data_IF_842520739696
#
_entry.id   IF_842520739696
#
_cell.length_a   1.000
_cell.length_b   1.000
_cell.length_c   1.000
_cell.angle_alpha   90.00
_cell.angle_beta   90.00
_cell.angle_gamma   90.00
#
_symmetry.space_group_name_H-M   'P 1'
#
loop_
_entity.id
_entity.type
_entity.pdbx_description
1 polymer ?
#
# COMPACT_ATOMS: atom_id res chain seq x y z
N UNK A 1 15.68 -26.75 34.04
CA UNK A 1 16.00 -25.46 33.34
C UNK A 1 16.49 -25.57 31.91
N UNK A 2 15.62 -26.35 31.22
CA UNK A 2 16.25 -26.37 29.69
C UNK A 2 14.91 -26.03 29.20
N UNK A 3 13.57 -25.67 29.52
CA UNK A 3 12.58 -25.18 28.75
C UNK A 3 11.96 -23.90 28.30
N UNK A 4 12.56 -23.27 28.88
CA UNK A 4 13.13 -21.51 28.90
C UNK A 4 13.76 -21.01 28.08
N UNK A 5 14.72 -21.66 27.91
CA UNK A 5 16.00 -20.62 27.07
C UNK A 5 15.63 -21.06 25.44
N UNK A 6 14.95 -21.80 25.29
CA UNK A 6 14.19 -21.92 24.01
C UNK A 6 13.14 -21.17 23.32
N UNK A 7 12.31 -20.91 24.43
CA UNK A 7 11.22 -19.86 23.90
C UNK A 7 12.14 -18.31 23.93
N UNK A 8 12.85 -18.08 24.86
CA UNK A 8 12.98 -17.05 24.65
C UNK A 8 14.23 -16.50 23.25
N UNK A 9 14.96 -17.72 22.52
CA UNK A 9 15.69 -17.65 21.55
C UNK A 9 14.56 -17.54 20.29
N UNK A 10 13.52 -18.27 20.18
CA UNK A 10 12.43 -18.26 19.28
C UNK A 10 11.89 -16.87 19.44
N UNK A 11 11.35 -16.35 20.35
CA UNK A 11 10.99 -14.81 20.57
C UNK A 11 11.90 -13.40 19.61
N UNK A 12 13.53 -14.03 20.32
CA UNK A 12 14.17 -13.22 19.48
C UNK A 12 14.17 -13.19 18.27
N UNK A 13 14.10 -14.67 17.62
CA UNK A 13 14.24 -14.39 16.40
C UNK A 13 13.11 -14.12 15.81
N UNK A 14 11.83 -14.08 16.33
CA UNK A 14 10.90 -13.55 15.66
C UNK A 14 10.80 -11.82 15.76
N UNK A 15 11.50 -11.59 16.76
CA UNK A 15 11.76 -9.68 16.79
C UNK A 15 12.83 -9.52 15.98
N UNK A 16 13.52 -10.51 15.45
CA UNK A 16 14.62 -9.69 14.35
C UNK A 16 14.21 -9.69 13.50
N UNK A 17 13.45 -10.87 12.87
CA UNK A 17 12.83 -10.84 11.50
C UNK A 17 11.76 -9.64 11.31
N UNK A 18 10.70 -9.66 12.43
CA UNK A 18 9.86 -8.04 12.29
C UNK A 18 11.04 -6.84 12.57
N UNK A 19 12.08 -7.05 12.76
CA UNK A 19 12.69 -5.28 12.88
C UNK A 19 13.21 -5.02 11.46
N UNK A 20 13.85 -6.59 10.19
CA UNK A 20 14.26 -6.49 9.01
C UNK A 20 13.00 -6.16 8.13
N UNK A 21 11.89 -6.76 8.63
CA UNK A 21 11.04 -6.74 7.70
C UNK A 21 10.57 -4.89 7.60
N UNK A 22 10.67 -4.21 9.33
CA UNK A 22 10.28 -3.29 9.25
C UNK A 22 11.14 -2.17 8.93
N UNK A 23 12.38 -2.46 8.50
CA UNK A 23 13.01 -1.54 8.03
C UNK A 23 13.22 -1.55 6.47
N UNK A 24 12.85 -2.86 5.71
CA UNK A 24 12.37 -3.07 4.11
C UNK A 24 11.03 -2.14 4.19
N UNK A 25 10.39 -2.33 5.01
CA UNK A 25 9.19 -1.82 4.37
C UNK A 25 9.62 0.23 4.40
N UNK A 26 10.51 0.63 5.66
CA UNK A 26 10.67 2.01 5.40
C UNK A 26 11.70 2.22 4.56
N UNK A 27 12.35 1.40 3.74
CA UNK A 27 13.66 1.55 2.89
C UNK A 27 12.18 1.66 1.37
N UNK A 28 11.45 0.52 1.46
CA UNK A 28 10.61 0.98 0.46
C UNK A 28 9.45 2.21 0.33
N UNK A 29 9.35 2.43 1.10
CA UNK A 29 8.24 4.14 1.35
C UNK A 29 9.57 4.59 1.26
N UNK A 30 10.48 5.35 1.24
CA UNK A 30 11.51 6.00 1.12
C UNK A 30 12.01 6.17 -0.73
N UNK A 31 12.17 5.29 -1.11
CA UNK A 31 11.95 4.45 -2.83
C UNK A 31 10.77 5.29 -3.10
N UNK A 32 10.05 5.08 -2.79
CA UNK A 32 8.44 5.61 -3.47
C UNK A 32 8.35 6.78 -3.39
N UNK A 33 8.39 7.85 -2.30
CA UNK A 33 8.69 9.02 -1.72
C UNK A 33 9.14 9.65 -2.34
N UNK A 34 10.64 8.97 -2.92
CA UNK A 34 11.45 9.63 -3.87
C UNK A 34 10.88 9.30 -5.56
N UNK A 35 10.11 8.91 -5.92
CA UNK A 35 9.43 8.47 -7.17
C UNK A 35 8.52 9.55 -7.31
N UNK A 36 7.71 9.86 -6.18
CA UNK A 36 6.79 11.05 -6.43
C UNK A 36 7.10 12.43 -6.29
N UNK A 37 8.55 12.76 -5.46
CA UNK A 37 8.81 14.13 -5.98
C UNK A 37 9.38 14.28 -7.57
N UNK A 38 8.55 15.09 -8.35
CA UNK A 38 9.02 15.71 -9.32
C UNK A 38 10.60 16.20 -9.32
N UNK A 39 11.36 15.77 -10.55
CA UNK A 39 12.97 15.95 -10.37
C UNK A 39 12.74 17.34 -10.92
N UNK A 40 13.85 18.22 -10.45
CA UNK A 40 13.80 19.37 -10.10
C UNK A 40 13.59 19.93 -11.62
N UNK A 41 13.89 18.79 -13.11
CA UNK A 41 13.89 18.94 -13.79
C UNK A 41 12.24 19.19 -14.33
N UNK A 42 11.63 18.34 -14.21
CA UNK A 42 10.56 18.03 -14.29
C UNK A 42 9.33 19.22 -13.01
N UNK A 43 9.69 19.53 -12.50
CA UNK A 43 9.31 21.16 -11.56
C UNK A 43 9.17 22.07 -12.54
N UNK A 44 10.76 22.41 -14.01
CA UNK A 44 11.02 23.51 -13.94
C UNK A 44 10.16 23.66 -15.49
N UNK A 45 9.73 21.99 -15.81
CA UNK A 45 9.46 22.01 -17.15
C UNK A 45 7.70 22.38 -17.25
N UNK A 46 6.93 21.70 -15.99
CA UNK A 46 5.76 22.15 -15.26
C UNK A 46 5.40 23.45 -15.07
N UNK A 47 6.54 24.25 -14.58
CA UNK A 47 6.14 25.95 -14.22
C UNK A 47 6.75 26.56 -15.67
N UNK A 48 7.45 26.34 -16.88
CA UNK A 48 7.71 26.39 -18.12
C UNK A 48 6.42 26.40 -18.73
N UNK A 49 5.68 25.36 -18.88
CA UNK A 49 4.36 25.13 -19.59
C UNK A 49 3.29 25.90 -18.71
N UNK A 50 2.77 26.06 -17.38
CA UNK A 50 2.16 27.22 -17.16
C UNK A 50 2.25 28.19 -17.62
N UNK A 51 3.64 29.09 -17.38
CA UNK A 51 3.83 30.24 -18.39
C UNK A 51 3.69 30.76 -19.77
N UNK A 52 3.88 29.36 -20.31
CA UNK A 52 3.44 29.09 -21.75
C UNK A 52 2.06 29.28 -22.36
N UNK A 53 0.97 29.09 -20.96
CA UNK A 53 -0.39 28.92 -21.44
C UNK A 53 -1.00 29.62 -21.06
N UNK A 54 -0.20 31.04 -19.83
CA UNK A 54 -0.61 32.23 -19.63
C UNK A 54 -0.61 32.77 -20.95
N UNK A 55 0.59 33.05 -21.52
CA UNK A 55 1.03 33.57 -22.46
C UNK A 55 0.09 34.25 -24.05
N UNK A 56 -1.04 33.06 -23.87
CA UNK A 56 -1.77 32.44 -24.93
C UNK A 56 -3.16 32.93 -25.05
N UNK A 57 -3.73 33.24 -23.98
CA UNK A 57 -5.53 33.10 -24.19
C UNK A 57 -5.69 35.07 -23.51
N UNK A 58 -5.48 35.77 -24.38
CA UNK A 58 -6.90 36.95 -24.61
C UNK A 58 -8.09 36.68 -24.29
N UNK A 59 -8.44 35.84 -23.16
CA UNK A 59 -10.58 35.58 -23.77
C UNK A 59 -10.75 36.14 -21.63
N UNK A 60 -11.49 36.94 -21.88
CA UNK A 60 -11.78 37.74 -20.57
C UNK A 60 -12.70 37.04 -19.63
N UNK A 61 -12.38 35.47 -19.19
CA UNK A 61 -13.12 34.57 -18.59
C UNK A 61 -12.65 33.75 -17.24
N UNK A 62 -12.80 34.41 -15.67
CA UNK A 62 -12.39 33.89 -14.59
C UNK A 62 -11.08 34.53 -14.07
N UNK A 63 -10.49 35.65 -13.93
CA UNK A 63 -9.39 36.04 -13.08
C UNK A 63 -10.14 35.55 -11.89
N UNK A 64 -9.47 34.45 -11.04
CA UNK A 64 -9.59 34.18 -9.62
C UNK A 64 -8.22 34.88 -9.33
N UNK A 65 -8.78 36.19 -8.48
CA UNK A 65 -7.59 37.44 -8.68
C UNK A 65 -8.02 37.51 -6.55
N UNK A 66 -8.89 36.60 -6.35
CA UNK A 66 -9.13 36.17 -4.71
C UNK A 66 -8.36 35.52 -4.08
N UNK A 67 -6.82 35.72 -3.77
CA UNK A 67 -6.11 35.10 -3.00
C UNK A 67 -6.72 34.38 -2.08
N UNK A 68 -7.84 34.38 -1.59
CA UNK A 68 -8.93 33.18 -0.94
C UNK A 68 -8.87 32.12 -1.81
N UNK A 69 -9.32 32.41 -3.10
CA UNK A 69 -9.81 31.49 -3.90
C UNK A 69 -8.41 30.45 -4.37
N UNK A 70 -7.09 31.08 -4.50
CA UNK A 70 -5.94 30.64 -4.80
C UNK A 70 -5.59 29.72 -3.12
N UNK A 71 -5.85 29.75 -2.68
CA UNK A 71 -5.40 29.20 -1.10
C UNK A 71 -6.35 27.79 -1.16
N UNK A 72 -7.72 27.71 -1.08
CA UNK A 72 -8.83 27.06 -1.85
C UNK A 72 -8.33 25.98 -2.54
N UNK A 73 -7.59 26.02 -3.40
CA UNK A 73 -7.26 25.14 -4.56
C UNK A 73 -5.89 24.62 -4.46
N UNK A 74 -5.20 25.48 -3.31
CA UNK A 74 -3.82 24.72 -3.14
C UNK A 74 -4.21 23.66 -1.66
N UNK A 75 -5.15 23.92 -1.35
CA UNK A 75 -5.20 23.39 0.28
C UNK A 75 -6.48 22.01 -0.58
N UNK A 76 -7.15 22.30 -1.52
CA UNK A 76 -7.55 20.69 -2.10
C UNK A 76 -6.23 19.80 -2.81
N UNK A 77 -5.53 20.36 -3.40
CA UNK A 77 -4.40 19.97 -4.04
C UNK A 77 -3.42 19.27 -3.06
N UNK A 78 -3.17 19.27 -2.07
CA UNK A 78 -2.61 19.38 -0.91
C UNK A 78 -2.89 18.09 0.02
N UNK A 79 -4.70 18.02 0.41
CA UNK A 79 -5.57 17.13 1.08
C UNK A 79 -5.62 15.84 -0.15
N UNK A 80 -5.28 15.84 -1.75
CA UNK A 80 -5.79 15.13 -3.06
C UNK A 80 -4.36 14.39 -2.97
N UNK A 81 -3.22 14.81 -2.33
CA UNK A 81 -1.69 14.36 -2.48
C UNK A 81 -1.70 13.77 -1.36
N UNK A 82 -2.41 13.89 -0.44
CA UNK A 82 -2.34 13.46 0.77
C UNK A 82 -2.91 12.36 1.06
N UNK A 83 -4.39 12.25 0.59
CA UNK A 83 -4.65 11.07 0.67
C UNK A 83 -4.36 9.66 -0.44
N UNK A 84 -3.83 10.58 -1.44
CA UNK A 84 -2.69 9.21 -2.63
C UNK A 84 -1.97 8.82 -1.65
N UNK A 85 -0.91 9.51 -1.26
CA UNK A 85 0.47 8.90 -0.68
C UNK A 85 -0.16 7.79 0.70
N UNK A 86 -1.47 8.33 1.54
CA UNK A 86 -1.85 7.43 2.34
C UNK A 86 -2.31 6.28 1.58
N UNK A 87 -3.12 6.18 0.85
CA UNK A 87 -3.25 4.75 -0.06
C UNK A 87 -2.22 3.99 -0.25
N UNK A 88 -0.97 4.72 -1.20
CA UNK A 88 -0.14 4.07 -1.81
C UNK A 88 1.00 3.25 -0.24
N UNK A 89 0.92 4.35 0.77
CA UNK A 89 1.81 3.73 1.71
C UNK A 89 1.22 2.20 2.24
N UNK A 90 -0.21 2.25 2.56
CA UNK A 90 -1.31 1.40 3.07
C UNK A 90 -0.75 -0.12 1.80
N UNK A 91 -0.60 0.35 0.92
CA UNK A 91 -0.45 -0.79 -0.49
C UNK A 91 1.04 -1.28 -0.02
N UNK A 92 2.21 -0.70 -0.26
CA UNK A 92 3.27 -1.15 0.27
C UNK A 92 2.89 -1.72 1.68
N UNK A 93 2.77 -1.25 2.90
CA UNK A 93 2.73 -2.34 4.13
C UNK A 93 1.66 -3.43 3.89
N UNK A 94 0.75 -3.61 2.66
CA UNK A 94 -0.33 -4.66 2.87
C UNK A 94 0.65 -5.77 1.48
N UNK A 95 1.39 -5.62 0.79
CA UNK A 95 2.43 -5.93 0.38
C UNK A 95 3.44 -6.49 1.01
N UNK A 96 4.33 -5.74 2.27
CA UNK A 96 4.89 -6.30 2.57
C UNK A 96 4.40 -7.36 3.84
N UNK A 97 3.23 -7.15 4.39
CA UNK A 97 2.52 -8.44 4.62
C UNK A 97 2.27 -9.52 4.31
N UNK A 98 2.27 -9.61 2.96
CA UNK A 98 2.14 -10.70 2.43
C UNK A 98 0.98 -10.77 1.82
N UNK A 99 0.31 -9.64 1.24
CA UNK A 99 -0.78 -9.44 0.19
C UNK A 99 -0.15 -9.19 -0.88
N UNK A 100 -1.46 -9.75 -1.89
CA UNK A 100 -1.13 -10.70 -3.45
C UNK A 100 -1.15 -11.46 -3.23
N UNK A 101 -0.91 -12.90 -2.81
CA UNK A 101 -0.37 -14.14 -3.32
C UNK A 101 -2.11 -14.71 -2.14
N UNK A 102 -1.88 -16.46 -2.72
CA UNK A 102 -3.25 -16.78 -2.20
C UNK A 102 -2.31 -18.31 -1.60
N UNK A 103 -2.24 -18.06 -0.01
CA UNK A 103 -1.34 -19.58 0.55
C UNK A 103 -2.23 -20.28 1.22
N UNK A 104 -1.85 -21.44 1.59
CA UNK A 104 -2.42 -22.62 2.49
C UNK A 104 -1.95 -22.66 3.76
N UNK A 105 -2.58 -22.25 4.68
CA UNK A 105 -2.41 -21.93 6.25
C UNK A 105 -2.66 -23.23 6.95
N UNK A 106 -1.97 -23.81 8.18
CA UNK A 106 -2.47 -24.63 9.28
C UNK A 106 -2.77 -23.57 10.21
N UNK A 107 -3.61 -24.35 11.48
CA UNK A 107 -4.77 -23.65 12.38
C UNK A 107 -3.84 -22.47 12.80
N UNK A 108 -2.88 -22.95 13.57
CA UNK A 108 -2.12 -22.28 14.08
C UNK A 108 -1.55 -20.81 13.73
N UNK A 109 -1.56 -20.96 12.80
CA UNK A 109 -1.17 -19.60 11.60
C UNK A 109 -2.64 -18.58 11.28
N UNK A 110 -3.92 -19.43 11.63
CA UNK A 110 -5.23 -18.80 11.06
C UNK A 110 -5.50 -17.45 12.02
N UNK A 111 -5.36 -17.29 13.44
CA UNK A 111 -5.66 -16.22 14.51
C UNK A 111 -4.44 -15.05 14.20
N UNK A 112 -2.87 -15.23 14.11
CA UNK A 112 -2.27 -14.32 13.92
C UNK A 112 -1.88 -13.68 12.34
N UNK A 113 -2.50 -14.65 11.34
CA UNK A 113 -3.09 -13.59 10.12
C UNK A 113 -3.52 -12.92 9.33
N UNK A 114 -4.79 -13.53 10.66
CA UNK A 114 -5.85 -12.50 10.58
C UNK A 114 -6.13 -11.09 11.10
N UNK A 115 -5.25 -11.69 12.26
CA UNK A 115 -5.57 -10.14 13.20
C UNK A 115 -4.46 -9.04 12.81
N UNK A 116 -3.04 -9.61 11.75
CA UNK A 116 -2.61 -8.21 11.59
C UNK A 116 -3.09 -7.54 10.31
N UNK A 117 -4.18 -7.95 9.51
CA UNK A 117 -4.37 -7.90 8.55
C UNK A 117 -6.09 -6.95 9.06
N UNK A 118 -6.31 -5.73 7.77
CA UNK A 118 -7.47 -5.37 8.04
C UNK A 118 -8.95 -5.95 7.69
N UNK A 119 -8.44 -6.68 6.29
CA UNK A 119 -8.98 -7.69 5.67
C UNK A 119 -8.85 -8.49 5.36
N UNK A 120 -9.46 -10.22 5.64
CA UNK A 120 -8.90 -10.82 5.19
C UNK A 120 -9.96 -11.81 4.41
N UNK A 121 -9.89 -12.84 3.53
CA UNK A 121 -10.51 -13.63 2.77
C UNK A 121 -10.06 -14.94 2.88
N UNK A 122 -11.05 -15.63 3.47
CA UNK A 122 -10.70 -17.23 3.81
C UNK A 122 -11.43 -18.46 3.52
N UNK A 123 -10.92 -19.25 3.06
CA UNK A 123 -11.63 -20.18 2.02
C UNK A 123 -11.15 -21.18 3.13
N UNK A 124 -12.21 -22.13 3.55
CA UNK A 124 -12.53 -23.25 4.37
C UNK A 124 -12.90 -24.22 3.05
N UNK A 125 -11.92 -25.35 2.75
CA UNK A 125 -12.06 -26.55 2.10
C UNK A 125 -11.81 -27.71 2.33
N UNK A 126 -12.10 -28.42 1.66
CA UNK A 126 -12.28 -29.73 1.82
C UNK A 126 -12.02 -30.60 0.49
N UNK A 127 -10.74 -32.01 0.46
CA UNK A 127 -9.88 -31.71 -0.64
C UNK A 127 -10.82 -32.59 -2.04
N UNK A 128 -11.94 -33.23 -0.87
CA UNK A 128 -12.58 -34.55 -2.04
C UNK A 128 -13.63 -33.08 -2.54
N UNK A 129 -14.00 -32.07 -2.57
CA UNK A 129 -15.41 -31.55 -3.10
C UNK A 129 -14.38 -30.55 -3.92
N UNK A 130 -14.93 -30.41 -5.61
CA UNK A 130 -14.42 -30.30 -6.96
C UNK A 130 -14.37 -29.02 -6.73
N UNK A 131 -15.74 -28.37 -6.22
CA UNK A 131 -15.68 -26.98 -6.24
C UNK A 131 -14.94 -26.08 -5.25
N UNK A 132 -14.50 -27.03 -4.51
CA UNK A 132 -12.92 -25.92 -3.86
C UNK A 132 -11.68 -25.81 -4.49
N UNK A 133 -11.24 -26.69 -5.69
CA UNK A 133 -10.48 -26.26 -6.90
C UNK A 133 -10.53 -25.42 -7.32
N UNK A 134 -12.27 -25.27 -8.06
CA UNK A 134 -12.50 -23.64 -9.04
C UNK A 134 -12.24 -22.93 -8.15
N UNK A 135 -12.52 -22.92 -6.63
CA UNK A 135 -12.57 -21.40 -5.59
C UNK A 135 -11.00 -20.99 -5.42
N UNK A 136 -10.70 -22.47 -5.37
CA UNK A 136 -8.64 -22.19 -5.17
C UNK A 136 -8.30 -21.27 -6.42
N UNK A 137 -8.27 -21.58 -7.61
CA UNK A 137 -7.90 -21.17 -8.51
C UNK A 137 -8.76 -19.66 -9.06
N UNK A 138 -9.74 -19.45 -8.64
CA UNK A 138 -10.41 -17.74 -8.85
C UNK A 138 -9.76 -16.63 -8.03
N UNK A 139 -9.73 -17.49 -6.90
CA UNK A 139 -9.22 -16.71 -5.27
C UNK A 139 -7.51 -16.43 -5.42
N UNK A 140 -6.84 -17.27 -6.50
CA UNK A 140 -5.03 -16.92 -6.67
C UNK A 140 -4.93 -16.08 -7.61
N UNK A 141 -6.56 -16.00 -8.25
CA UNK A 141 -5.77 -14.74 -9.86
C UNK A 141 -6.24 -13.08 -8.98
N UNK A 142 -7.15 -13.44 -8.18
CA UNK A 142 -8.29 -12.15 -7.28
C UNK A 142 -6.84 -11.81 -6.84
N UNK A 143 -6.48 -12.50 -6.01
CA UNK A 143 -4.91 -12.09 -4.70
C UNK A 143 -4.13 -11.52 -5.28
N UNK A 144 -3.95 -11.50 -6.70
CA UNK A 144 -2.83 -10.47 -7.47
C UNK A 144 -2.86 -9.16 -7.50
N UNK A 145 -4.21 -8.90 -7.65
CA UNK A 145 -4.40 -7.61 -8.24
C UNK A 145 -5.48 -6.64 -7.04
N UNK A 146 -5.76 -7.63 -5.79
CA UNK A 146 -6.34 -6.94 -4.69
C UNK A 146 -5.41 -6.81 -3.58
N UNK A 147 -4.96 -6.04 -3.64
CA UNK A 147 -3.55 -6.21 -2.18
C UNK A 147 -4.38 -5.61 -1.30
N UNK A 148 -5.47 -4.62 -1.31
CA UNK A 148 -6.21 -4.28 0.08
C UNK A 148 -6.78 -5.33 1.22
N UNK A 149 -6.69 -7.02 0.46
CA UNK A 149 -7.09 -7.86 1.57
C UNK A 149 -6.05 -8.91 1.20
N UNK A 150 -5.94 -9.76 2.33
CA UNK A 150 -5.05 -11.01 2.57
C UNK A 150 -6.27 -12.57 2.26
N UNK A 151 -5.52 -12.90 1.50
CA UNK A 151 -6.18 -14.48 1.18
C UNK A 151 -5.65 -15.44 1.41
N UNK A 152 -6.20 -16.36 1.75
CA UNK A 152 -5.57 -17.74 2.74
C UNK A 152 -6.44 -18.68 2.50
N UNK A 153 -6.35 -19.74 2.60
CA UNK A 153 -6.44 -21.47 3.00
C UNK A 153 -6.16 -22.37 3.81
#
# INVERSE_FOLDING_TARGET
MSKTKASTMDRMGQIFSGMVMNEAIKDKEKEFEGSLVPTDQEKEAYYREEEKEEDSEDDDDFKLDDEDSLNVLEALKAKRLKEMKKEAKEMVENKAKGHGDYREITQDEFLPTVTKSKRSVVHFYHKDFERCKIVDMHLREIAKTHLEARFIC
#
